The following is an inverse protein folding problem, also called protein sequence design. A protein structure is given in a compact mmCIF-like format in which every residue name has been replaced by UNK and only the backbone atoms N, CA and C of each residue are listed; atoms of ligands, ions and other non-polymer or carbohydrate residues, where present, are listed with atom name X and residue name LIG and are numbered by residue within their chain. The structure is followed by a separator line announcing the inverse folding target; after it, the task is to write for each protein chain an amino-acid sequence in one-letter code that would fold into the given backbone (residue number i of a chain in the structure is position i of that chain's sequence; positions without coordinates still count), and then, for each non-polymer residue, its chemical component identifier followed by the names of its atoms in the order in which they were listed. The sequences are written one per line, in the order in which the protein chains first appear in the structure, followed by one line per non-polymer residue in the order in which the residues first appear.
data_IF_463112181401
#
_entry.id   IF_463112181401
#
_cell.length_a   1.000
_cell.length_b   1.000
_cell.length_c   1.000
_cell.angle_alpha   90.00
_cell.angle_beta   90.00
_cell.angle_gamma   90.00
#
_symmetry.space_group_name_H-M   'P 1'
#
loop_
_entity.id
_entity.type
_entity.pdbx_description
1 polymer ?
#
# COMPACT_ATOMS: atom_id res chain seq x y z
N UNK A 1 -3.11 10.42 -37.95
CA UNK A 1 -3.89 9.33 -36.68
C UNK A 1 -4.98 10.08 -36.35
N UNK A 2 -6.50 9.43 -36.37
CA UNK A 2 -7.72 9.13 -36.50
C UNK A 2 -7.86 9.27 -34.43
N UNK A 3 -9.07 10.24 -34.64
CA UNK A 3 -9.17 10.80 -32.86
C UNK A 3 -9.73 9.37 -31.81
N UNK A 4 -10.26 8.52 -33.68
CA UNK A 4 -10.46 7.04 -32.62
C UNK A 4 -9.45 5.99 -32.32
N UNK A 5 -7.96 5.97 -32.95
CA UNK A 5 -6.84 5.88 -32.52
C UNK A 5 -6.52 6.05 -31.23
N UNK A 6 -6.57 7.24 -31.22
CA UNK A 6 -6.21 8.05 -29.81
C UNK A 6 -6.72 7.71 -28.56
N UNK A 7 -8.23 7.69 -28.54
CA UNK A 7 -9.26 7.34 -27.94
C UNK A 7 -8.88 5.61 -27.20
N UNK A 8 -8.29 4.77 -28.34
CA UNK A 8 -8.33 3.50 -28.28
C UNK A 8 -7.09 3.15 -27.40
N UNK A 9 -5.92 3.63 -27.54
CA UNK A 9 -4.59 3.67 -27.23
C UNK A 9 -4.79 4.30 -25.07
N UNK A 10 -6.06 5.33 -25.16
CA UNK A 10 -5.49 5.47 -23.97
C UNK A 10 -6.72 4.76 -23.17
N UNK A 11 -7.78 4.05 -23.71
CA UNK A 11 -8.50 3.17 -23.16
C UNK A 11 -7.37 1.77 -22.74
N UNK A 12 -6.40 1.49 -23.86
CA UNK A 12 -6.03 0.36 -23.59
C UNK A 12 -4.93 0.87 -22.27
N UNK A 13 -3.97 2.17 -22.27
CA UNK A 13 -3.22 2.58 -21.12
C UNK A 13 -4.16 2.67 -19.90
N UNK A 14 -5.26 3.06 -19.35
CA UNK A 14 -6.15 2.93 -18.44
C UNK A 14 -6.32 1.70 -18.18
N UNK A 15 -6.93 0.56 -19.01
CA UNK A 15 -6.43 -0.62 -18.37
C UNK A 15 -5.21 -1.11 -17.71
N UNK A 16 -4.41 -0.76 -18.34
CA UNK A 16 -2.92 -1.25 -17.58
C UNK A 16 -2.70 -0.63 -16.68
N UNK A 17 -2.79 0.57 -15.83
CA UNK A 17 -3.04 1.54 -14.75
C UNK A 17 -3.95 0.51 -13.63
N UNK A 18 -5.39 0.46 -13.80
CA UNK A 18 -6.28 -0.27 -13.47
C UNK A 18 -5.61 -1.84 -12.87
N UNK A 19 -5.21 -2.72 -14.05
CA UNK A 19 -4.56 -4.01 -13.16
C UNK A 19 -3.67 -3.96 -12.61
N UNK A 20 -2.77 -2.55 -12.80
CA UNK A 20 -1.30 -1.95 -11.71
C UNK A 20 -2.04 -1.76 -10.77
N UNK A 21 -3.14 -0.95 -10.56
CA UNK A 21 -3.94 -0.32 -9.30
C UNK A 21 -3.73 -1.64 -8.38
N UNK A 22 -5.06 -3.06 -9.27
CA UNK A 22 -5.49 -3.62 -8.52
C UNK A 22 -3.98 -4.88 -8.08
N UNK A 23 -3.14 -4.82 -8.45
CA UNK A 23 -1.85 -5.69 -7.89
C UNK A 23 -0.85 -4.65 -6.87
N UNK A 24 -1.50 -3.72 -6.81
CA UNK A 24 -0.49 -2.67 -5.47
C UNK A 24 -1.35 -2.34 -4.25
N UNK A 25 -3.16 -2.67 -4.48
CA UNK A 25 -4.20 -2.90 -3.70
C UNK A 25 -3.81 -4.21 -3.19
N UNK A 26 -3.57 -5.42 -3.35
CA UNK A 26 -3.31 -6.74 -2.90
C UNK A 26 -2.42 -6.83 -2.09
N UNK A 27 -0.69 -6.21 -2.98
CA UNK A 27 0.33 -6.43 -2.15
C UNK A 27 0.19 -5.44 -0.99
N UNK A 28 -0.67 -4.46 -1.03
CA UNK A 28 -1.06 -3.45 0.34
C UNK A 28 -1.45 -4.23 1.45
N UNK A 29 -2.51 -5.21 1.22
CA UNK A 29 -3.59 -6.01 2.01
C UNK A 29 -2.15 -6.94 2.60
N UNK A 30 -1.22 -7.81 2.11
CA UNK A 30 -0.59 -8.53 2.28
C UNK A 30 0.67 -7.50 3.51
N UNK A 31 1.18 -6.36 3.00
CA UNK A 31 1.54 -5.49 3.93
C UNK A 31 1.30 -5.42 5.42
N UNK A 32 -0.18 -5.25 4.59
CA UNK A 32 -0.91 -5.00 5.83
C UNK A 32 -1.42 -5.88 7.03
N UNK A 33 -1.54 -6.84 6.94
CA UNK A 33 -1.59 -8.61 7.39
C UNK A 33 -0.20 -8.19 8.20
N UNK A 34 0.67 -8.86 7.11
CA UNK A 34 2.31 -8.64 8.02
C UNK A 34 2.45 -7.83 9.32
N UNK A 35 1.60 -6.13 8.86
CA UNK A 35 2.13 -5.19 10.10
C UNK A 35 1.72 -5.52 11.26
N UNK A 36 0.00 -6.08 11.02
CA UNK A 36 -0.82 -6.13 12.27
C UNK A 36 -0.70 -7.29 12.75
N UNK A 37 0.19 -8.75 12.34
CA UNK A 37 0.62 -9.41 12.89
C UNK A 37 1.99 -8.96 14.07
N UNK A 38 2.51 -8.10 13.48
CA UNK A 38 4.05 -8.12 14.52
C UNK A 38 3.68 -6.98 15.38
N UNK A 39 2.67 -5.80 14.65
CA UNK A 39 2.12 -5.14 16.16
C UNK A 39 1.35 -5.20 17.33
N UNK A 40 0.72 -6.66 16.77
CA UNK A 40 0.19 -7.45 17.82
C UNK A 40 1.07 -8.18 18.57
N UNK A 41 2.30 -9.17 18.20
CA UNK A 41 3.40 -9.89 18.50
C UNK A 41 4.05 -8.21 19.44
N UNK A 42 4.16 -7.39 19.00
CA UNK A 42 4.82 -6.19 20.05
C UNK A 42 4.14 -5.70 21.30
N UNK A 43 2.59 -5.43 20.96
CA UNK A 43 1.82 -5.24 22.05
C UNK A 43 1.77 -6.62 23.10
N UNK A 44 1.86 -8.16 23.05
CA UNK A 44 2.37 -8.86 23.43
C UNK A 44 3.64 -8.74 24.66
N UNK A 45 4.75 -8.80 23.86
CA UNK A 45 5.90 -8.49 24.93
C UNK A 45 5.76 -7.17 25.61
N UNK A 46 5.36 -6.53 25.60
CA UNK A 46 4.97 -5.26 26.20
C UNK A 46 4.30 -5.69 27.61
N UNK A 47 2.87 -6.22 27.35
CA UNK A 47 2.20 -7.18 28.56
C UNK A 47 2.76 -8.04 29.13
N UNK A 48 3.52 -8.78 28.55
CA UNK A 48 4.46 -9.51 29.27
C UNK A 48 5.25 -8.73 30.13
N UNK A 49 6.33 -7.87 29.50
CA UNK A 49 7.05 -7.15 30.38
C UNK A 49 6.69 -6.20 31.41
N UNK A 50 5.36 -5.37 31.25
CA UNK A 50 4.59 -5.13 32.36
C UNK A 50 4.18 -6.16 33.67
N UNK A 51 4.54 -7.06 33.52
CA UNK A 51 3.77 -8.35 34.66
C UNK A 51 5.27 -9.20 34.99
N UNK A 52 6.25 -8.89 34.26
CA UNK A 52 7.46 -8.96 34.64
C UNK A 52 8.08 -8.53 35.74
N UNK A 53 8.65 -9.29 36.59
CA UNK A 53 9.48 -9.44 37.91
C UNK A 53 11.15 -9.70 37.89
N UNK A 54 11.17 -10.29 36.76
CA UNK A 54 12.53 -11.10 37.01
C UNK A 54 13.57 -9.87 35.64
N UNK A 55 14.53 -10.06 36.36
CA UNK A 55 15.61 -9.28 35.69
C UNK A 55 15.87 -9.67 34.55
N UNK A 56 16.43 -10.59 34.33
CA UNK A 56 17.01 -11.79 33.46
C UNK A 56 15.94 -12.11 32.06
N UNK A 57 14.84 -12.74 32.71
CA UNK A 57 13.70 -12.38 31.95
C UNK A 57 13.38 -11.21 30.97
N UNK A 58 13.31 -9.98 31.63
CA UNK A 58 12.85 -8.67 31.38
C UNK A 58 14.14 -8.38 29.94
N UNK A 59 15.26 -8.86 30.26
CA UNK A 59 16.33 -8.26 29.47
C UNK A 59 15.87 -9.33 28.08
N UNK A 60 15.23 -10.26 28.22
CA UNK A 60 15.15 -11.01 27.09
C UNK A 60 14.09 -10.67 26.20
N UNK A 61 13.25 -9.97 26.86
CA UNK A 61 12.10 -9.89 26.77
C UNK A 61 12.39 -8.57 25.50
N UNK A 62 13.04 -7.45 26.43
CA UNK A 62 13.37 -6.29 25.75
C UNK A 62 14.64 -6.58 24.35
N UNK A 63 15.08 -7.49 24.61
CA UNK A 63 15.83 -8.07 23.44
C UNK A 63 15.14 -8.43 22.17
N UNK A 64 13.81 -9.00 22.46
CA UNK A 64 13.02 -9.70 21.28
C UNK A 64 11.97 -8.33 21.10
N UNK A 65 11.20 -7.84 21.85
CA UNK A 65 10.65 -5.90 21.33
C UNK A 65 11.56 -5.65 20.82
N UNK A 66 13.16 -5.58 20.72
CA UNK A 66 13.84 -4.81 19.90
C UNK A 66 13.67 -5.28 18.17
N UNK A 67 13.83 -6.36 18.16
CA UNK A 67 13.70 -7.45 17.19
C UNK A 67 12.36 -6.99 16.21
N UNK A 68 11.07 -7.53 16.72
CA UNK A 68 9.56 -7.39 16.27
C UNK A 68 9.77 -5.70 16.41
N UNK A 69 9.78 -4.99 17.02
CA UNK A 69 10.11 -3.44 16.79
C UNK A 69 10.76 -3.23 15.41
N UNK A 70 12.24 -3.30 15.35
CA UNK A 70 12.24 -3.00 14.20
C UNK A 70 11.69 -3.73 12.55
N UNK A 71 10.93 -5.27 12.76
CA UNK A 71 10.39 -5.79 11.54
C UNK A 71 9.48 -5.02 11.29
N UNK A 72 9.05 -4.47 12.44
CA UNK A 72 7.45 -3.58 12.32
C UNK A 72 7.53 -3.03 11.48
N UNK A 73 8.84 -1.80 11.68
CA UNK A 73 8.99 -0.34 11.59
C UNK A 73 9.54 -0.52 9.68
N UNK A 74 10.21 -1.42 8.88
CA UNK A 74 10.52 -1.94 7.88
C UNK A 74 9.39 -2.34 7.09
N UNK A 75 8.14 -2.85 7.37
CA UNK A 75 6.82 -3.34 6.93
C UNK A 75 6.05 -1.79 6.69
N UNK A 76 6.04 -1.06 7.85
CA UNK A 76 5.84 0.41 8.08
C UNK A 76 6.37 1.10 7.05
N UNK A 77 7.42 0.93 6.51
CA UNK A 77 8.34 1.39 5.06
C UNK A 77 8.06 1.11 4.18
N UNK A 78 7.43 -0.22 4.14
CA UNK A 78 6.93 -0.73 2.98
C UNK A 78 5.56 -0.44 2.46
N UNK A 79 4.65 -0.08 3.69
CA UNK A 79 3.61 0.35 3.31
C UNK A 79 3.28 2.08 3.22
N UNK A 80 4.18 2.31 3.58
CA UNK A 80 4.49 3.80 3.02
C UNK A 80 4.72 3.95 1.78
N UNK A 81 5.75 3.59 1.29
CA UNK A 81 5.77 2.70 -0.34
C UNK A 81 4.69 2.68 -1.40
N UNK A 82 4.04 1.89 -0.64
CA UNK A 82 2.85 1.27 -2.06
C UNK A 82 1.82 1.93 -1.73
N UNK A 83 1.63 2.83 -0.51
CA UNK A 83 0.63 3.72 -0.27
C UNK A 83 1.15 4.82 -1.35
N UNK A 84 2.10 5.73 -1.63
CA UNK A 84 2.81 6.26 -2.75
C UNK A 84 2.55 5.76 -4.07
N UNK A 85 3.04 4.70 -4.13
CA UNK A 85 2.89 4.18 -6.12
C UNK A 85 1.52 3.95 -5.93
N UNK A 86 0.35 3.54 -5.19
CA UNK A 86 -1.36 3.64 -5.71
C UNK A 86 -1.39 5.06 -5.94
N UNK A 87 -1.09 5.82 -5.31
CA UNK A 87 -1.63 7.82 -5.13
C UNK A 87 -0.93 7.91 -6.40
N UNK A 88 0.39 7.65 -6.88
CA UNK A 88 0.73 7.76 -8.45
C UNK A 88 -0.22 7.34 -9.46
N UNK A 89 -0.23 6.07 -9.33
CA UNK A 89 -0.81 5.29 -10.46
C UNK A 89 -2.62 5.64 -10.10
N UNK A 90 -3.18 6.47 -9.08
CA UNK A 90 -4.67 6.68 -9.42
C UNK A 90 -4.97 8.21 -9.28
N UNK A 91 -3.55 9.22 -9.66
CA UNK A 91 -3.74 10.32 -9.92
C UNK A 91 -3.24 10.11 -11.82
N UNK A 92 -2.76 9.24 -11.98
CA UNK A 92 -2.25 8.58 -13.43
C UNK A 92 -3.85 8.50 -14.39
N UNK A 93 -4.28 7.64 -13.29
CA UNK A 93 -5.32 6.80 -13.70
C UNK A 93 -6.44 8.24 -13.75
N UNK A 94 -6.73 9.15 -13.29
CA UNK A 94 -7.62 9.96 -13.21
C UNK A 94 -7.45 11.20 -14.45
N UNK A 95 -6.00 11.34 -14.81
CA UNK A 95 -5.84 11.77 -16.04
C UNK A 95 -5.83 11.32 -17.06
N UNK A 96 -5.69 10.05 -17.32
CA UNK A 96 -6.53 9.58 -18.52
C UNK A 96 -7.78 9.58 -18.71
N UNK A 97 -8.75 9.24 -17.60
CA UNK A 97 -9.73 9.77 -17.83
C UNK A 97 -10.29 10.43 -18.18
N UNK A 98 -9.60 11.73 -17.51
CA UNK A 98 -9.98 13.32 -17.83
C UNK A 98 -9.35 13.32 -19.36
N UNK A 99 -8.69 13.05 -19.87
CA UNK A 99 -8.38 13.00 -21.39
C UNK A 99 -9.42 12.22 -22.60
N UNK A 100 -9.76 10.99 -22.06
CA UNK A 100 -10.70 10.09 -22.50
C UNK A 100 -11.76 11.28 -22.91
N UNK A 101 -12.17 11.61 -21.60
CA UNK A 101 -13.76 12.89 -21.39
C UNK A 101 -13.96 13.94 -22.46
N UNK A 102 -12.71 14.43 -22.43
CA UNK A 102 -12.33 15.59 -22.85
C UNK A 102 -12.32 15.25 -24.71
N UNK A 103 -11.74 14.18 -25.32
CA UNK A 103 -11.48 13.59 -26.61
C UNK A 103 -13.10 12.76 -27.00
N UNK A 104 -14.40 12.95 -25.88
CA UNK A 104 -15.74 11.89 -26.80
C UNK A 104 -16.05 13.43 -27.14
N UNK A 105 -16.73 13.35 -28.37
CA UNK A 105 -17.75 14.38 -29.32
C UNK A 105 -18.73 14.89 -28.04
N UNK A 106 -19.44 16.17 -27.79
CA UNK A 106 -19.94 16.17 -26.98
C UNK A 106 -20.95 16.18 -28.16
N UNK A 107 -22.45 15.61 -27.16
CA UNK A 107 -23.65 15.22 -27.81
C UNK A 107 -24.11 16.75 -28.18
N UNK A 108 -24.69 17.08 -29.07
CA UNK A 108 -25.02 17.98 -29.25
C UNK A 108 -26.82 18.06 -29.00
N UNK A 109 -27.24 18.48 -28.10
CA UNK A 109 -28.50 18.34 -28.01
C UNK A 109 -29.17 19.29 -28.59
#
# INVERSE_FOLDING_TARGET
MSQSTIIEKLKEDLRRVDEMLARLEAEREEINKGYMVLLEEENKIVEEMRKCRDEYKYMRLEARLNIVSRQRKEVEGKKTEIERKIRGCAEERSKILMRIEYLKPKQQE
#
